data_IF_906630683006
#
_entry.id   IF_906630683006
#
_cell.length_a   1.000
_cell.length_b   1.000
_cell.length_c   1.000
_cell.angle_alpha   90.00
_cell.angle_beta   90.00
_cell.angle_gamma   90.00
#
_symmetry.space_group_name_H-M   'P 1'
#
loop_
_entity.id
_entity.type
_entity.pdbx_description
1 polymer ?
#
# COMPACT_ATOMS: atom_id res chain seq x y z
N UNK A 1 -58.09 -5.85 6.63
CA UNK A 1 -56.88 -5.96 6.40
C UNK A 1 -56.26 -5.32 7.67
N UNK A 2 -55.14 -5.91 8.40
CA UNK A 2 -53.94 -6.48 8.57
C UNK A 2 -53.02 -5.71 9.05
N UNK A 3 -52.18 -5.68 9.73
CA UNK A 3 -51.49 -7.00 10.65
C UNK A 3 -51.43 -6.29 12.17
N UNK A 4 -51.25 -7.58 13.20
CA UNK A 4 -50.21 -7.08 14.22
C UNK A 4 -49.17 -8.35 13.96
N UNK A 5 -48.10 -8.40 13.73
CA UNK A 5 -46.92 -9.11 13.57
C UNK A 5 -45.62 -8.26 13.17
N UNK A 6 -45.24 -8.11 14.60
CA UNK A 6 -43.74 -7.49 14.80
C UNK A 6 -43.06 -7.65 16.22
N UNK A 7 -43.49 -9.07 16.37
CA UNK A 7 -42.67 -9.34 18.19
C UNK A 7 -42.46 -11.09 18.01
N UNK A 8 -42.07 -11.40 16.78
CA UNK A 8 -41.90 -13.18 16.88
C UNK A 8 -40.83 -13.32 16.59
N UNK A 9 -39.71 -12.38 16.70
CA UNK A 9 -38.13 -12.23 16.84
C UNK A 9 -37.26 -12.56 17.62
N UNK A 10 -38.08 -12.31 19.12
CA UNK A 10 -37.14 -12.06 20.41
C UNK A 10 -36.63 -14.06 20.73
N UNK A 11 -37.13 -14.41 20.31
CA UNK A 11 -36.55 -16.22 20.86
C UNK A 11 -36.38 -16.93 19.32
N UNK A 12 -35.79 -16.10 18.59
CA UNK A 12 -34.35 -17.62 17.75
C UNK A 12 -33.32 -17.70 18.35
N UNK A 13 -33.37 -18.75 19.28
CA UNK A 13 -32.14 -19.46 20.16
C UNK A 13 -30.95 -19.06 18.79
N UNK A 14 -30.12 -18.39 19.45
CA UNK A 14 -28.67 -17.96 18.96
C UNK A 14 -28.08 -19.55 18.60
N UNK A 15 -28.52 -20.23 17.95
CA UNK A 15 -27.17 -21.22 17.63
C UNK A 15 -25.96 -20.78 16.72
N UNK A 16 -25.01 -20.58 18.01
CA UNK A 16 -23.79 -20.18 17.30
C UNK A 16 -23.90 -21.06 15.66
N UNK A 17 -23.33 -20.13 14.93
CA UNK A 17 -22.82 -21.07 13.54
C UNK A 17 -21.70 -22.16 14.01
N UNK A 18 -22.38 -23.52 13.48
CA UNK A 18 -21.06 -24.27 13.72
C UNK A 18 -19.99 -24.36 12.64
N UNK A 19 -18.80 -23.98 12.65
CA UNK A 19 -18.09 -23.66 12.49
C UNK A 19 -17.40 -24.44 11.55
N UNK A 20 -18.49 -24.96 10.18
CA UNK A 20 -18.13 -26.20 9.30
C UNK A 20 -16.67 -25.63 8.76
N UNK A 21 -15.51 -26.49 8.38
CA UNK A 21 -14.41 -26.22 7.64
C UNK A 21 -14.93 -25.84 6.00
N UNK A 22 -13.74 -24.48 5.30
CA UNK A 22 -14.51 -24.34 4.66
C UNK A 22 -14.40 -25.67 3.39
N UNK A 23 -13.22 -26.30 3.62
CA UNK A 23 -12.45 -26.74 3.09
C UNK A 23 -13.19 -28.52 3.20
N UNK A 24 -13.06 -29.66 1.96
CA UNK A 24 -13.56 -30.88 2.29
C UNK A 24 -12.80 -31.54 3.32
N UNK A 25 -13.02 -32.65 3.63
CA UNK A 25 -11.51 -33.40 4.17
C UNK A 25 -11.27 -34.15 3.23
N UNK A 26 -11.44 -34.16 2.10
CA UNK A 26 -10.55 -35.12 0.87
C UNK A 26 -9.92 -33.69 0.16
N UNK A 27 -9.39 -32.59 0.71
CA UNK A 27 -8.97 -31.94 0.05
C UNK A 27 -7.60 -32.00 0.90
N UNK A 28 -6.58 -32.18 -0.21
CA UNK A 28 -4.84 -32.06 0.17
C UNK A 28 -4.48 -30.78 -0.37
N UNK A 29 -4.05 -30.33 0.63
CA UNK A 29 -3.27 -28.67 0.09
C UNK A 29 -2.03 -29.10 -0.29
N UNK A 30 -1.93 -28.91 -1.40
CA UNK A 30 -0.34 -28.68 -1.52
C UNK A 30 0.12 -27.04 -1.22
N UNK A 31 1.75 -27.26 -0.58
CA UNK A 31 1.94 -25.98 -0.70
C UNK A 31 2.84 -25.89 -2.23
N UNK A 32 2.73 -24.70 -2.78
CA UNK A 32 3.32 -23.95 -4.15
C UNK A 32 4.35 -23.34 -3.36
N UNK A 33 5.77 -23.53 -3.68
CA UNK A 33 6.49 -22.78 -3.17
C UNK A 33 7.32 -22.35 -3.92
N UNK A 34 6.48 -20.77 -3.54
CA UNK A 34 6.86 -19.66 -4.47
C UNK A 34 8.54 -19.40 -4.47
N UNK A 35 9.51 -20.20 -4.72
CA UNK A 35 10.92 -19.88 -4.81
C UNK A 35 11.50 -18.77 -5.01
N UNK A 36 10.80 -17.81 -6.12
CA UNK A 36 10.88 -16.74 -6.22
C UNK A 36 10.34 -15.41 -4.84
N UNK A 37 9.09 -15.58 -4.61
CA UNK A 37 8.97 -14.78 -3.55
C UNK A 37 9.86 -14.63 -2.21
N UNK A 38 10.13 -16.24 -1.86
CA UNK A 38 11.71 -15.98 -1.03
C UNK A 38 12.35 -15.88 -1.61
N UNK A 39 13.08 -15.62 -2.71
CA UNK A 39 14.49 -14.98 -2.81
C UNK A 39 14.18 -13.52 -3.01
N UNK A 40 13.01 -12.72 -3.14
CA UNK A 40 12.55 -11.50 -3.24
C UNK A 40 12.35 -11.33 -1.35
N UNK A 41 11.86 -11.98 -0.41
CA UNK A 41 11.68 -11.51 0.84
C UNK A 41 13.01 -11.57 1.73
N UNK A 42 13.97 -12.57 1.06
CA UNK A 42 15.35 -12.55 1.96
C UNK A 42 16.23 -11.40 1.08
N UNK A 43 16.15 -10.86 0.07
CA UNK A 43 16.64 -9.59 -0.20
C UNK A 43 15.91 -8.38 0.36
N UNK A 44 14.84 -8.16 0.48
CA UNK A 44 14.01 -6.87 1.17
C UNK A 44 14.86 -6.79 2.92
N UNK A 45 15.76 -7.95 3.36
CA UNK A 45 15.79 -7.73 4.52
C UNK A 45 16.83 -6.88 4.74
N UNK A 46 17.87 -6.74 2.94
CA UNK A 46 19.10 -6.28 3.26
C UNK A 46 18.79 -4.48 2.38
N UNK A 47 17.69 -4.86 1.74
CA UNK A 47 17.48 -4.04 1.06
C UNK A 47 15.67 -3.44 1.20
N UNK A 48 15.80 -2.30 2.09
CA UNK A 48 14.06 -1.96 2.67
C UNK A 48 13.46 -1.27 1.65
N UNK A 49 11.92 -1.86 1.34
CA UNK A 49 10.96 -1.71 0.49
C UNK A 49 11.26 0.18 0.72
N UNK A 50 11.34 1.05 -0.57
CA UNK A 50 10.81 2.62 -0.13
C UNK A 50 9.42 2.89 0.34
N UNK A 51 9.42 3.73 1.12
CA UNK A 51 8.44 4.68 1.67
C UNK A 51 6.74 5.03 0.22
N UNK A 52 6.06 3.91 0.38
CA UNK A 52 4.96 4.84 -0.62
C UNK A 52 4.33 6.45 0.17
N UNK A 53 4.44 7.24 -0.96
CA UNK A 53 4.17 8.31 -0.59
C UNK A 53 2.29 8.54 -2.16
N UNK A 54 1.57 9.03 -1.00
CA UNK A 54 0.32 8.81 -1.56
C UNK A 54 -0.10 10.66 -2.33
N UNK A 55 -1.15 10.74 -3.34
CA UNK A 55 -1.03 11.45 -4.36
C UNK A 55 -0.85 13.15 -3.47
N UNK A 56 -1.64 13.30 -2.54
CA UNK A 56 -2.14 14.40 -1.54
C UNK A 56 -0.49 15.14 -1.35
N UNK A 57 0.22 13.98 -0.58
CA UNK A 57 1.57 14.86 0.25
C UNK A 57 2.76 14.62 -0.56
N UNK A 58 2.40 14.41 -2.42
CA UNK A 58 3.60 14.49 -2.96
C UNK A 58 4.35 15.76 -3.51
N UNK A 59 3.78 16.52 -3.53
CA UNK A 59 3.50 18.29 -4.00
C UNK A 59 4.52 18.83 -2.80
N UNK A 60 4.56 18.65 -1.25
CA UNK A 60 5.24 18.89 -0.27
C UNK A 60 6.24 18.04 -0.25
N UNK A 61 6.69 16.97 -0.44
CA UNK A 61 7.73 16.45 -0.29
C UNK A 61 8.77 16.81 -1.41
N UNK A 62 8.28 17.02 -2.68
CA UNK A 62 9.20 17.48 -3.85
C UNK A 62 9.36 19.07 -3.47
N UNK A 63 8.56 19.35 -2.76
CA UNK A 63 9.09 20.87 -2.48
C UNK A 63 10.19 20.85 -1.27
N UNK A 64 10.06 20.27 -0.25
CA UNK A 64 10.94 19.83 0.96
C UNK A 64 12.24 19.48 0.49
N UNK A 65 12.21 18.88 -0.64
CA UNK A 65 13.60 18.09 -1.44
C UNK A 65 14.06 19.18 -2.07
N UNK A 66 13.23 19.89 -3.00
CA UNK A 66 14.08 21.22 -3.63
C UNK A 66 14.56 22.43 -2.77
N UNK A 67 14.00 22.15 -1.24
CA UNK A 67 14.20 23.70 -0.48
C UNK A 67 15.21 22.84 0.82
N UNK A 68 15.89 21.52 0.96
CA UNK A 68 16.52 21.24 1.60
C UNK A 68 18.44 21.71 1.42
N UNK A 69 18.72 22.47 2.20
CA UNK A 69 19.49 23.43 2.52
C UNK A 69 21.08 22.39 2.08
N UNK A 70 20.60 21.25 1.13
CA UNK A 70 21.65 20.14 0.95
C UNK A 70 22.13 20.49 -0.51
N UNK A 71 21.42 21.22 -1.22
CA UNK A 71 21.43 21.65 -3.43
C UNK A 71 21.77 22.63 -3.22
N UNK A 72 23.19 22.93 -3.62
CA UNK A 72 23.72 24.33 -4.43
C UNK A 72 22.99 24.62 -5.88
N UNK A 73 22.32 23.50 -6.62
CA UNK A 73 21.69 23.43 -7.55
C UNK A 73 20.98 22.54 -7.63
N UNK A 74 19.47 22.95 -7.28
CA UNK A 74 18.05 22.08 -7.45
C UNK A 74 17.76 21.79 -8.59
N UNK A 75 18.31 20.72 -9.46
CA UNK A 75 17.86 20.63 -10.53
C UNK A 75 16.71 18.91 -10.84
N UNK A 76 16.13 18.67 -11.28
CA UNK A 76 15.83 17.35 -11.56
C UNK A 76 15.70 15.81 -11.00
N UNK A 77 17.08 15.95 -11.68
CA UNK A 77 18.20 14.31 -11.08
C UNK A 77 18.45 14.84 -9.49
N UNK A 78 18.74 15.41 -9.26
CA UNK A 78 19.32 15.85 -7.80
C UNK A 78 18.17 15.81 -6.76
N UNK A 79 16.95 16.31 -7.01
CA UNK A 79 15.21 16.44 -6.50
C UNK A 79 15.19 15.16 -5.94
N UNK A 80 15.27 14.63 -7.37
CA UNK A 80 14.89 12.78 -8.10
C UNK A 80 15.60 12.11 -6.89
N UNK A 81 17.06 12.00 -7.11
CA UNK A 81 18.03 11.38 -6.00
C UNK A 81 17.78 10.96 -4.86
N UNK A 82 17.83 12.42 -4.20
CA UNK A 82 17.44 12.63 -2.85
C UNK A 82 15.69 11.88 -2.05
N UNK A 83 14.79 11.97 -2.96
CA UNK A 83 13.63 11.19 -2.53
C UNK A 83 13.31 10.00 -2.71
N UNK A 84 14.18 9.47 -4.13
CA UNK A 84 14.55 8.19 -4.02
C UNK A 84 14.61 6.92 -3.34
N UNK A 85 15.71 7.52 -2.64
CA UNK A 85 16.57 6.95 -1.47
C UNK A 85 15.27 5.97 -0.10
N UNK A 86 14.71 6.89 0.21
CA UNK A 86 13.40 6.40 1.16
C UNK A 86 11.85 6.25 0.85
N UNK A 87 11.69 7.06 -0.56
CA UNK A 87 10.33 7.16 -0.88
C UNK A 87 9.67 6.68 -2.17
N UNK A 88 8.78 6.10 -2.25
CA UNK A 88 8.27 5.50 -3.89
C UNK A 88 6.84 5.72 -4.36
N UNK A 89 6.76 6.22 -5.83
CA UNK A 89 5.20 6.38 -6.45
C UNK A 89 5.50 6.14 -7.62
N UNK A 90 4.29 5.74 -7.83
CA UNK A 90 4.25 5.62 -9.48
C UNK A 90 3.85 7.30 -10.48
N UNK A 91 5.17 6.87 -11.54
CA UNK A 91 5.50 7.98 -12.31
C UNK A 91 6.26 9.19 -11.50
N UNK A 92 6.79 8.89 -10.40
CA UNK A 92 7.58 9.60 -9.48
C UNK A 92 8.92 11.13 -10.44
N UNK A 93 9.51 10.25 -11.69
CA UNK A 93 10.33 11.14 -12.26
C UNK A 93 9.62 12.16 -12.76
N UNK A 94 7.87 11.94 -13.53
CA UNK A 94 7.33 12.47 -14.50
C UNK A 94 6.85 13.89 -13.35
N UNK A 95 6.37 13.74 -12.01
CA UNK A 95 5.29 14.61 -11.35
C UNK A 95 7.14 15.58 -10.68
N UNK A 96 8.53 14.83 -10.37
CA UNK A 96 8.83 15.79 -9.93
C UNK A 96 9.47 16.25 -11.28
N UNK A 97 9.54 16.20 -12.60
CA UNK A 97 9.40 17.07 -13.60
C UNK A 97 9.29 18.28 -13.77
N UNK A 98 7.89 17.74 -13.49
CA UNK A 98 6.75 18.66 -13.70
C UNK A 98 6.95 19.87 -12.49
N UNK A 99 6.81 19.56 -11.36
CA UNK A 99 7.16 20.49 -10.27
C UNK A 99 8.05 21.03 -10.31
N UNK A 100 9.17 20.97 -10.68
CA UNK A 100 10.70 21.80 -10.81
C UNK A 100 10.44 22.29 -11.90
N UNK A 101 10.19 22.15 -12.79
CA UNK A 101 9.68 23.10 -14.29
C UNK A 101 8.90 24.09 -14.26
N UNK A 102 7.62 23.51 -12.92
CA UNK A 102 7.08 24.79 -12.99
C UNK A 102 7.30 26.07 -11.72
N UNK A 103 8.22 25.51 -11.36
CA UNK A 103 8.69 26.49 -9.90
C UNK A 103 9.77 27.33 -10.72
N UNK A 104 10.65 27.20 -11.98
CA UNK A 104 11.31 27.84 -12.47
C UNK A 104 11.08 29.17 -12.93
#
# INVERSE_FOLDING_TARGET
>A
NTKPDALSRLYSADKDPEFAPILPPSCIVGSVAWDMTNKVMEAQQVEPDPIYVPTRVRSTLIHWALTAKLSIHPGVGHTLALIRRTFWWPLMFRDVREYVNACQ
#
